data_IF_781852297688
#
_entry.id   IF_781852297688
#
_cell.length_a   1.000
_cell.length_b   1.000
_cell.length_c   1.000
_cell.angle_alpha   90.00
_cell.angle_beta   90.00
_cell.angle_gamma   90.00
#
_symmetry.space_group_name_H-M   'P 1'
#
loop_
_entity.id
_entity.type
_entity.pdbx_description
1 polymer ?
#
# COMPACT_ATOMS: atom_id res chain seq x y z
N UNK A 1 -4.11 -6.05 21.41
CA UNK A 1 -4.06 -6.39 19.84
C UNK A 1 -5.32 -5.60 19.94
N UNK A 2 -5.62 -4.22 19.86
CA UNK A 2 -6.83 -3.34 19.73
C UNK A 2 -7.57 -3.32 17.95
N UNK A 3 -6.65 -3.63 16.96
CA UNK A 3 -6.89 -3.90 15.73
C UNK A 3 -7.94 -4.95 15.62
N UNK A 4 -7.75 -5.77 15.98
CA UNK A 4 -8.15 -7.33 15.30
C UNK A 4 -9.37 -7.49 16.60
N UNK A 5 -9.61 -6.45 17.75
CA UNK A 5 -10.08 -6.27 18.71
C UNK A 5 -11.28 -5.34 18.15
N UNK A 6 -11.43 -4.40 18.11
CA UNK A 6 -12.19 -3.65 17.18
C UNK A 6 -13.18 -4.12 15.83
N UNK A 7 -12.27 -5.15 15.16
CA UNK A 7 -12.60 -5.52 13.41
C UNK A 7 -13.24 -7.22 14.15
N UNK A 8 -13.05 -7.74 15.29
CA UNK A 8 -14.00 -8.48 15.87
C UNK A 8 -15.94 -8.34 15.84
N UNK A 9 -15.69 -6.66 16.14
CA UNK A 9 -17.26 -6.01 16.89
C UNK A 9 -17.57 -4.79 15.79
N UNK A 10 -18.75 -5.52 14.92
CA UNK A 10 -19.39 -4.87 13.68
C UNK A 10 -19.35 -3.24 14.52
N UNK A 11 -20.22 -3.31 15.42
CA UNK A 11 -20.30 -1.87 16.00
C UNK A 11 -18.84 -0.71 16.37
N UNK A 12 -18.24 -1.62 16.85
CA UNK A 12 -16.79 -0.72 17.19
C UNK A 12 -16.26 -0.40 15.82
N UNK A 13 -16.35 -1.44 14.67
CA UNK A 13 -15.98 -1.69 13.58
C UNK A 13 -16.64 -0.19 12.87
N UNK A 14 -17.70 0.04 12.96
CA UNK A 14 -18.16 1.18 12.16
C UNK A 14 -18.11 2.26 12.96
N UNK A 15 -17.53 2.57 13.85
CA UNK A 15 -17.56 3.83 14.92
C UNK A 15 -16.31 3.82 14.33
N UNK A 16 -15.13 3.08 14.37
CA UNK A 16 -13.84 3.41 13.96
C UNK A 16 -13.78 4.08 13.01
N UNK A 17 -14.57 3.57 11.18
CA UNK A 17 -14.16 3.68 10.65
C UNK A 17 -14.97 5.18 10.10
N UNK A 18 -15.92 5.75 10.78
CA UNK A 18 -16.69 7.22 11.32
C UNK A 18 -15.36 8.11 11.67
N UNK A 19 -14.77 7.76 12.97
CA UNK A 19 -14.06 8.26 13.31
C UNK A 19 -12.47 8.40 12.50
N UNK A 20 -12.08 7.35 11.60
CA UNK A 20 -11.09 7.20 10.75
C UNK A 20 -11.41 8.19 9.79
N UNK A 21 -12.79 8.52 9.35
CA UNK A 21 -12.55 9.09 8.30
C UNK A 21 -12.13 10.71 8.40
N UNK A 22 -12.77 10.89 9.79
CA UNK A 22 -12.91 12.44 10.18
C UNK A 22 -10.86 12.63 10.66
N UNK A 23 -10.08 11.65 11.06
CA UNK A 23 -8.86 11.89 11.93
C UNK A 23 -8.25 11.56 10.33
N UNK A 24 -8.40 11.32 9.24
CA UNK A 24 -8.14 11.25 7.65
C UNK A 24 -7.53 12.63 6.68
N UNK A 25 -8.32 13.82 7.99
CA UNK A 25 -8.59 15.10 7.18
C UNK A 25 -7.46 15.64 6.16
N UNK A 26 -5.88 15.24 6.68
CA UNK A 26 -4.98 15.93 6.07
C UNK A 26 -4.28 14.76 5.09
N UNK A 27 -4.89 13.60 5.02
CA UNK A 27 -4.31 12.42 4.00
C UNK A 27 -5.37 12.80 3.00
N UNK A 28 -6.51 13.41 2.81
CA UNK A 28 -7.37 12.94 1.41
C UNK A 28 -6.30 13.85 0.52
N UNK A 29 -6.43 15.39 0.97
CA UNK A 29 -5.81 16.25 0.39
C UNK A 29 -4.55 15.33 -0.72
N UNK A 30 -3.92 14.29 -0.47
CA UNK A 30 -2.67 13.72 -1.11
C UNK A 30 -3.32 12.15 -1.85
N UNK A 31 -3.37 11.47 -0.67
CA UNK A 31 -4.45 10.13 -1.52
C UNK A 31 -5.57 9.68 -1.50
N UNK A 32 -6.65 11.37 -1.59
CA UNK A 32 -8.02 10.88 -2.45
C UNK A 32 -8.88 10.77 -0.79
N UNK A 33 -9.82 11.61 -1.41
CA UNK A 33 -11.54 11.27 -0.32
C UNK A 33 -11.39 9.69 0.15
N UNK A 34 -11.10 9.22 -0.87
CA UNK A 34 -11.77 7.64 -0.52
C UNK A 34 -10.36 6.82 -0.35
N UNK A 35 -9.03 7.03 -0.46
CA UNK A 35 -8.10 6.60 -0.20
C UNK A 35 -7.67 6.61 -2.00
N UNK A 36 -8.24 7.42 -3.16
CA UNK A 36 -7.92 6.80 -4.34
C UNK A 36 -7.27 8.26 -4.74
N UNK A 37 -5.98 8.45 -4.77
CA UNK A 37 -4.83 9.30 -4.95
C UNK A 37 -5.25 9.71 -6.83
N UNK A 38 -4.92 10.98 -6.94
CA UNK A 38 -5.00 11.87 -8.22
C UNK A 38 -3.45 11.85 -8.29
N UNK A 39 -2.62 11.72 -7.73
CA UNK A 39 -1.46 12.37 -7.51
C UNK A 39 -0.18 10.71 -7.81
N UNK A 40 -0.04 10.74 -8.77
CA UNK A 40 0.98 9.13 -9.40
C UNK A 40 1.74 8.79 -8.81
N UNK A 41 2.26 9.63 -8.04
CA UNK A 41 3.42 8.99 -7.19
C UNK A 41 2.88 9.06 -5.79
N UNK A 42 1.51 9.05 -5.38
CA UNK A 42 1.35 8.85 -4.06
C UNK A 42 0.29 7.55 -4.50
N UNK A 43 0.71 7.03 -3.34
CA UNK A 43 -0.28 5.27 -3.49
C UNK A 43 -1.76 5.78 -2.81
N UNK A 44 -2.59 5.08 -3.13
CA UNK A 44 -3.42 4.14 -3.34
C UNK A 44 -3.98 3.63 -2.04
N UNK A 45 -4.55 3.93 -0.99
CA UNK A 45 -4.69 3.82 0.54
C UNK A 45 -6.12 2.84 0.36
N UNK A 46 -7.07 2.73 -0.58
CA UNK A 46 -8.25 2.51 -0.48
C UNK A 46 -8.02 1.03 -0.33
N UNK A 47 -8.81 -0.11 0.31
CA UNK A 47 -8.91 -1.45 0.15
C UNK A 47 -7.69 -2.02 0.72
N UNK A 48 -6.28 -1.31 1.13
CA UNK A 48 -5.24 -2.29 1.50
C UNK A 48 -5.77 -2.58 3.20
N UNK A 49 -4.84 -3.50 3.10
CA UNK A 49 -5.24 -4.16 4.51
C UNK A 49 -4.69 -3.44 5.48
N UNK A 50 -5.63 -2.95 6.63
CA UNK A 50 -5.45 -2.16 7.80
C UNK A 50 -4.32 -2.70 8.30
N UNK A 51 -4.24 -3.78 9.21
CA UNK A 51 -2.62 -4.04 9.59
C UNK A 51 -1.59 -4.30 9.04
N UNK A 52 -1.52 -4.02 7.37
CA UNK A 52 -0.14 -2.99 6.72
C UNK A 52 -0.29 -2.12 6.56
N UNK A 53 -1.51 -1.13 6.27
CA UNK A 53 -1.47 0.05 6.83
C UNK A 53 -0.69 0.91 7.72
N UNK A 54 -1.25 0.38 9.43
CA UNK A 54 -0.70 0.42 10.62
C UNK A 54 0.47 0.53 10.73
N UNK A 55 1.23 -0.76 10.26
CA UNK A 55 2.38 -0.99 10.49
C UNK A 55 3.29 0.27 9.72
N UNK A 56 2.64 0.37 8.20
CA UNK A 56 3.81 1.72 7.21
C UNK A 56 3.52 2.74 8.60
N UNK A 57 2.17 3.52 8.63
CA UNK A 57 2.14 3.93 9.53
C UNK A 57 3.26 4.13 10.91
N UNK A 58 3.15 2.95 11.77
CA UNK A 58 4.39 2.75 12.61
C UNK A 58 5.73 2.92 12.03
N UNK A 59 6.38 2.51 10.84
CA UNK A 59 7.78 2.39 10.10
C UNK A 59 7.79 3.97 10.15
N UNK A 60 6.46 4.90 9.49
CA UNK A 60 7.07 6.55 9.46
C UNK A 60 7.38 7.01 10.29
N UNK A 61 6.48 6.72 11.54
CA UNK A 61 6.84 7.38 12.61
C UNK A 61 8.20 6.81 13.47
N UNK A 62 8.87 5.98 13.50
CA UNK A 62 9.99 5.09 13.51
C UNK A 62 11.18 5.50 12.64
N UNK A 63 11.37 6.19 11.44
CA UNK A 63 11.72 6.21 10.85
C UNK A 63 12.73 5.16 9.63
N UNK A 64 11.72 4.15 10.09
CA UNK A 64 12.04 2.66 8.95
C UNK A 64 11.92 2.46 8.01
N UNK A 65 10.97 3.30 7.58
CA UNK A 65 10.58 4.32 6.36
C UNK A 65 10.57 5.74 6.11
N UNK A 66 11.36 5.88 5.21
CA UNK A 66 11.71 7.45 4.78
C UNK A 66 11.13 8.14 3.68
N UNK A 67 10.17 9.29 4.23
CA UNK A 67 9.60 10.30 3.88
C UNK A 67 9.68 11.15 4.63
N UNK A 68 10.19 12.45 4.13
CA UNK A 68 10.11 13.44 5.28
C UNK A 68 8.63 14.31 5.42
N UNK A 69 7.60 14.26 4.41
CA UNK A 69 6.48 14.69 4.33
C UNK A 69 6.13 13.80 5.65
N UNK A 70 5.57 12.28 5.01
CA UNK A 70 4.63 11.39 6.13
C UNK A 70 5.55 11.32 7.16
N UNK A 71 6.90 11.05 7.62
CA UNK A 71 7.14 11.07 9.32
C UNK A 71 7.03 12.34 9.74
N UNK A 72 6.46 13.74 9.57
CA UNK A 72 6.18 15.37 9.97
C UNK A 72 4.84 14.88 10.33
N UNK A 73 3.98 14.05 9.04
CA UNK A 73 2.73 14.27 9.76
C UNK A 73 2.27 12.59 10.49
N UNK A 74 2.84 11.76 10.56
CA UNK A 74 2.48 11.17 11.21
C UNK A 74 2.89 11.07 12.74
N UNK A 75 3.60 11.71 13.35
CA UNK A 75 4.12 12.63 14.24
C UNK A 75 3.15 12.96 15.55
N UNK A 76 2.39 13.74 14.67
CA UNK A 76 1.19 14.34 15.48
C UNK A 76 -0.29 13.69 15.80
N UNK A 77 -0.23 12.54 15.10
CA UNK A 77 -1.33 11.64 14.83
C UNK A 77 -1.38 10.52 16.28
N UNK A 78 -2.34 10.56 17.53
CA UNK A 78 -2.60 9.96 18.58
C UNK A 78 -2.94 8.53 17.94
N UNK A 79 -2.43 6.98 18.78
CA UNK A 79 -2.13 5.90 18.38
C UNK A 79 -3.73 5.45 17.98
N UNK A 80 -4.47 6.10 18.59
CA UNK A 80 -6.10 5.93 18.42
C UNK A 80 -6.71 6.17 16.79
N UNK A 81 -6.02 7.20 16.70
CA UNK A 81 -6.20 7.83 15.06
C UNK A 81 -5.31 7.03 13.94
N UNK A 82 -4.18 6.49 14.56
CA UNK A 82 -3.46 5.55 13.35
C UNK A 82 -4.27 4.54 13.21
N UNK A 83 -4.85 3.75 14.15
CA UNK A 83 -6.00 2.29 13.57
C UNK A 83 -7.27 2.87 13.30
N UNK A 84 -7.93 3.64 13.68
CA UNK A 84 -9.17 4.33 12.94
C UNK A 84 -8.66 4.37 11.31
N UNK A 85 -7.60 5.24 11.12
CA UNK A 85 -7.58 5.65 9.82
C UNK A 85 -6.75 4.68 8.95
N UNK A 86 -6.32 3.58 9.35
CA UNK A 86 -5.97 2.00 8.86
C UNK A 86 -6.90 1.75 8.27
N UNK A 87 -7.82 1.70 9.59
CA UNK A 87 -9.65 1.00 9.15
C UNK A 87 -10.56 1.92 8.11
N UNK A 88 -10.19 3.16 8.08
CA UNK A 88 -10.89 3.85 7.00
C UNK A 88 -10.49 3.73 5.85
N UNK A 89 -9.39 3.81 5.10
CA UNK A 89 -8.91 3.20 4.03
C UNK A 89 -9.11 2.13 3.63
N UNK A 90 -8.71 1.23 4.68
CA UNK A 90 -8.91 -0.52 4.65
C UNK A 90 -10.48 -0.50 4.26
N UNK A 91 -11.33 0.09 4.43
CA UNK A 91 -12.68 -0.53 4.25
C UNK A 91 -13.73 0.21 3.08
N UNK A 92 -12.65 1.03 2.06
CA UNK A 92 -12.93 1.99 0.99
C UNK A 92 -12.49 0.31 0.14
N UNK A 93 -13.19 0.60 -0.86
CA UNK A 93 -12.90 0.13 -2.44
C UNK A 93 -12.38 0.16 -3.26
N UNK A 94 -11.39 -0.86 -3.31
CA UNK A 94 -10.34 -0.78 -4.06
C UNK A 94 -9.82 -0.40 -5.48
N UNK A 95 -9.45 0.71 -6.18
CA UNK A 95 -9.52 0.85 -7.64
C UNK A 95 -9.05 -0.05 -8.25
N UNK A 96 -9.29 0.15 -9.42
CA UNK A 96 -8.11 -0.57 -10.71
C UNK A 96 -7.83 0.54 -12.10
N UNK A 97 -6.81 0.19 -12.12
CA UNK A 97 -6.75 1.36 -13.33
C UNK A 97 -6.10 0.54 -14.41
N UNK A 98 -6.06 1.37 -15.79
CA UNK A 98 -5.52 1.36 -17.32
C UNK A 98 -4.15 0.61 -17.31
N UNK A 99 -3.96 -0.21 -18.19
CA UNK A 99 -2.51 -0.91 -18.33
C UNK A 99 -2.68 -0.61 -19.16
N UNK A 100 -1.11 -0.93 -20.30
CA UNK A 100 -0.91 -1.05 -21.20
C UNK A 100 -0.84 -3.06 -21.63
N UNK A 101 -1.69 -3.35 -22.33
CA UNK A 101 -1.79 -4.73 -22.27
C UNK A 101 -0.70 -5.78 -22.61
N UNK A 102 0.32 -4.77 -23.25
CA UNK A 102 1.28 -6.05 -23.94
C UNK A 102 2.54 -5.75 -22.05
N UNK A 103 2.71 -4.86 -21.73
CA UNK A 103 3.53 -5.16 -20.68
C UNK A 103 2.24 -5.85 -19.49
N UNK A 104 1.31 -5.58 -19.41
CA UNK A 104 0.63 -6.76 -18.51
C UNK A 104 0.80 -8.09 -18.33
N UNK A 105 0.56 -8.18 -20.08
CA UNK A 105 0.97 -9.56 -20.53
C UNK A 105 1.94 -10.25 -19.53
N UNK A 106 3.48 -9.47 -19.97
CA UNK A 106 4.67 -9.52 -19.66
C UNK A 106 4.55 -9.73 -17.61
N UNK A 107 4.41 -8.67 -17.62
CA UNK A 107 3.82 -8.27 -15.58
C UNK A 107 3.35 -9.84 -15.26
N UNK A 108 2.09 -10.31 -15.70
CA UNK A 108 2.20 -11.51 -15.01
C UNK A 108 2.65 -12.62 -14.64
N UNK A 109 3.66 -12.57 -15.93
CA UNK A 109 4.12 -14.27 -15.87
C UNK A 109 5.88 -14.13 -14.71
N UNK A 110 6.12 -12.39 -14.95
CA UNK A 110 7.09 -12.08 -13.69
C UNK A 110 6.66 -12.41 -12.42
N UNK A 111 5.23 -11.52 -12.28
CA UNK A 111 4.55 -11.62 -10.85
C UNK A 111 4.23 -13.39 -10.61
N UNK A 112 3.76 -14.04 -11.44
CA UNK A 112 3.59 -15.48 -11.14
C UNK A 112 5.08 -16.11 -10.58
N UNK A 113 6.12 -15.35 -11.00
CA UNK A 113 7.82 -16.52 -10.98
C UNK A 113 7.77 -15.89 -9.70
N UNK A 114 7.63 -14.47 -9.11
CA UNK A 114 8.66 -13.92 -8.59
C UNK A 114 7.73 -13.08 -7.31
N UNK A 115 6.78 -13.24 -7.46
CA UNK A 115 5.99 -12.17 -6.13
C UNK A 115 4.74 -13.12 -5.44
N UNK A 116 4.32 -13.80 -6.63
CA UNK A 116 2.80 -14.55 -5.92
C UNK A 116 2.79 -15.36 -4.82
N UNK A 117 4.00 -16.14 -4.52
CA UNK A 117 4.48 -16.23 -3.18
C UNK A 117 3.69 -15.96 -1.98
N UNK A 118 4.10 -14.96 -1.79
CA UNK A 118 3.67 -13.68 -0.89
C UNK A 118 2.81 -12.52 -0.95
N UNK A 119 2.49 -12.42 -2.05
CA UNK A 119 1.07 -11.35 -2.29
C UNK A 119 -0.11 -12.24 -2.56
N UNK A 120 0.58 -13.52 -2.86
CA UNK A 120 -0.77 -14.13 -3.58
C UNK A 120 -1.39 -13.99 -4.75
N UNK A 121 -2.05 -15.07 -5.27
CA UNK A 121 -2.46 -14.94 -6.88
C UNK A 121 -2.81 -13.58 -7.47
N UNK A 122 -4.15 -12.87 -6.65
CA UNK A 122 -4.65 -11.81 -6.65
C UNK A 122 -4.00 -10.36 -6.46
N UNK A 123 -2.98 -10.74 -5.62
CA UNK A 123 -1.89 -9.40 -5.51
C UNK A 123 -2.41 -8.81 -4.71
N UNK A 124 -3.58 -9.70 -3.75
CA UNK A 124 -4.23 -8.41 -2.61
C UNK A 124 -3.66 -9.05 -1.21
N UNK A 125 -2.44 -9.87 -1.09
CA UNK A 125 -1.43 -10.00 0.40
C UNK A 125 -2.35 -10.39 0.99
N UNK A 126 -2.10 -10.14 2.54
CA UNK A 126 -2.34 -10.38 3.68
C UNK A 126 -2.22 -9.29 5.27
N UNK A 127 -2.51 -9.58 6.01
CA UNK A 127 -2.38 -8.76 7.03
C UNK A 127 -0.95 -8.22 7.18
N UNK A 128 0.10 -8.92 6.82
CA UNK A 128 1.24 -8.22 7.18
C UNK A 128 1.92 -8.07 5.56
N UNK A 129 1.40 -8.15 4.70
CA UNK A 129 1.99 -8.21 3.07
C UNK A 129 1.27 -7.32 2.65
N UNK A 130 1.55 -6.63 1.91
CA UNK A 130 0.60 -5.42 0.77
C UNK A 130 0.16 -6.08 0.15
N UNK A 131 -1.53 -5.10 -0.19
CA UNK A 131 -2.07 -5.38 -1.39
C UNK A 131 -1.46 -4.27 -2.13
N UNK A 132 -0.89 -5.45 -3.54
CA UNK A 132 -0.45 -4.34 -4.77
C UNK A 132 -1.82 -3.97 -5.80
N UNK A 133 -2.62 -5.07 -6.24
CA UNK A 133 -3.84 -4.56 -7.00
C UNK A 133 -4.38 -3.12 -6.51
N UNK A 134 -4.10 -2.96 -7.82
CA UNK A 134 -5.08 -1.54 -8.25
C UNK A 134 -4.37 -0.27 -7.68
N UNK A 135 -2.96 -0.76 -7.26
CA UNK A 135 -2.39 0.30 -7.22
C UNK A 135 -1.47 0.83 -8.33
N UNK A 136 -1.15 2.40 -8.37
CA UNK A 136 -0.60 3.10 -9.23
C UNK A 136 0.84 2.80 -9.87
N UNK A 137 0.62 3.00 -11.05
CA UNK A 137 1.89 2.60 -11.83
C UNK A 137 3.10 3.31 -11.47
N UNK A 138 3.29 4.53 -11.27
CA UNK A 138 4.14 5.46 -10.82
C UNK A 138 5.04 5.41 -9.43
N UNK A 139 3.82 4.78 -8.62
CA UNK A 139 3.97 4.50 -7.18
C UNK A 139 4.77 2.86 -6.89
N UNK A 140 4.33 2.19 -7.63
CA UNK A 140 5.05 0.93 -7.71
C UNK A 140 6.33 0.71 -8.58
N UNK A 141 6.33 1.27 -9.46
CA UNK A 141 7.71 1.32 -10.15
C UNK A 141 8.86 2.15 -9.53
N UNK A 142 8.47 2.86 -8.09
CA UNK A 142 9.42 3.69 -7.54
C UNK A 142 9.63 2.88 -6.34
N UNK A 143 8.30 2.54 -5.87
CA UNK A 143 8.51 1.28 -4.39
C UNK A 143 9.67 0.32 -4.69
N UNK A 144 9.04 -0.56 -6.31
CA UNK A 144 9.95 -1.67 -6.78
C UNK A 144 11.58 -1.63 -7.02
N UNK A 145 11.87 -0.42 -7.42
CA UNK A 145 12.86 0.28 -7.61
C UNK A 145 13.95 0.70 -6.57
N UNK A 146 12.92 0.91 -5.58
CA UNK A 146 13.80 1.24 -4.12
C UNK A 146 14.15 0.12 -3.51
N UNK A 147 13.41 -0.97 -3.56
CA UNK A 147 13.74 -2.64 -3.16
C UNK A 147 14.98 -2.81 -3.37
N UNK A 148 15.00 -3.24 -4.54
CA UNK A 148 15.81 -3.43 -5.56
C UNK A 148 17.33 -2.69 -5.12
N UNK A 149 17.45 -1.46 -5.55
CA UNK A 149 18.43 -0.89 -5.38
C UNK A 149 18.85 -0.60 -3.57
N UNK A 150 18.31 -0.88 -2.98
CA UNK A 150 18.38 -0.96 -1.49
C UNK A 150 18.75 0.48 -1.14
N UNK A 151 18.20 1.54 -1.65
CA UNK A 151 18.23 2.22 -1.12
C UNK A 151 18.60 3.30 0.22
N UNK A 152 17.49 2.41 1.27
CA UNK A 152 17.52 2.31 2.58
C UNK A 152 15.92 3.27 2.84
N UNK A 153 15.36 3.91 1.78
CA UNK A 153 13.88 4.11 2.06
C UNK A 153 12.81 3.58 2.09
N UNK A 154 13.22 2.54 1.92
CA UNK A 154 12.31 1.38 2.37
C UNK A 154 13.13 0.26 2.55
N UNK A 155 12.80 -0.49 4.02
CA UNK A 155 13.94 -1.83 4.09
C UNK A 155 12.55 -2.65 4.55
N UNK A 156 13.48 -3.85 3.72
CA UNK A 156 12.81 -5.14 3.26
C UNK A 156 13.34 -6.06 2.79
N UNK A 157 13.90 -7.11 3.34
CA UNK A 157 15.00 -7.58 3.02
C UNK A 157 14.47 -8.75 2.19
N UNK A 158 13.59 -9.49 2.44
CA UNK A 158 12.56 -10.39 1.68
C UNK A 158 12.58 -9.72 0.25
N UNK A 159 11.69 -8.40 0.09
CA UNK A 159 11.78 -7.63 -1.02
C UNK A 159 12.78 -7.27 -1.80
N UNK A 160 13.97 -7.57 -1.15
CA UNK A 160 15.02 -6.73 -1.70
C UNK A 160 15.69 -8.21 -2.45
N UNK A 161 15.64 -8.65 -2.14
CA UNK A 161 15.84 -10.05 -2.61
C UNK A 161 14.95 -10.20 -3.60
N UNK A 162 13.89 -10.36 -3.77
CA UNK A 162 12.94 -10.71 -4.64
C UNK A 162 13.05 -10.07 -5.99
N UNK A 163 13.42 -8.65 -5.84
CA UNK A 163 13.52 -7.79 -6.63
C UNK A 163 14.69 -7.11 -7.54
N UNK A 164 15.80 -7.92 -6.84
CA UNK A 164 17.31 -7.79 -7.11
C UNK A 164 18.16 -8.00 -8.55
N UNK A 165 17.15 -8.95 -9.40
CA UNK A 165 17.26 -9.01 -10.60
C UNK A 165 16.83 -8.46 -11.74
N UNK A 166 15.67 -7.84 -11.28
CA UNK A 166 14.42 -7.27 -12.08
C UNK A 166 15.46 -6.21 -12.99
N UNK A 167 15.15 -5.96 -14.06
CA UNK A 167 15.40 -4.78 -14.55
C UNK A 167 14.23 -4.07 -15.03
N UNK A 168 14.81 -2.78 -15.30
CA UNK A 168 13.27 -1.43 -15.13
C UNK A 168 12.51 -1.61 -15.71
N UNK A 169 12.58 -2.22 -17.40
CA UNK A 169 11.15 -2.73 -17.86
C UNK A 169 10.39 -3.91 -17.13
N UNK A 170 11.04 -4.75 -16.28
CA UNK A 170 10.56 -5.96 -15.72
C UNK A 170 9.74 -4.86 -14.75
N UNK A 171 10.02 -4.28 -14.06
CA UNK A 171 9.35 -3.32 -13.07
C UNK A 171 7.99 -2.85 -13.70
N UNK A 172 8.57 -2.29 -14.81
CA UNK A 172 7.60 -1.40 -15.76
C UNK A 172 6.16 -2.28 -15.56
N UNK A 173 6.79 -3.68 -16.74
CA UNK A 173 5.44 -4.57 -16.82
C UNK A 173 4.52 -5.02 -15.49
N UNK A 174 5.79 -5.64 -14.43
CA UNK A 174 4.96 -5.65 -13.18
C UNK A 174 3.66 -4.97 -12.94
N UNK A 175 3.91 -3.72 -12.82
CA UNK A 175 3.06 -2.75 -11.79
C UNK A 175 1.90 -2.51 -13.37
N UNK A 176 2.21 -2.25 -14.96
CA UNK A 176 0.97 -2.52 -15.53
C UNK A 176 0.24 -3.68 -14.92
N UNK A 177 0.77 -4.82 -14.84
CA UNK A 177 0.20 -6.30 -14.93
C UNK A 177 -1.03 -5.79 -13.10
N UNK A 178 -0.21 -5.04 -12.06
CA UNK A 178 -0.80 -5.14 -10.88
C UNK A 178 -1.77 -4.17 -10.82
N UNK A 179 -1.50 -2.39 -11.55
CA UNK A 179 -2.52 -1.60 -11.65
C UNK A 179 -4.14 -2.09 -12.39
N UNK A 180 -4.04 -2.72 -13.09
CA UNK A 180 -5.47 -3.11 -13.83
C UNK A 180 -6.17 -4.58 -12.98
N UNK A 181 -5.40 -4.93 -11.48
CA UNK A 181 -6.06 -6.13 -11.08
C UNK A 181 -7.37 -5.60 -10.03
N UNK A 182 -8.58 -5.73 -10.18
CA UNK A 182 -9.27 -5.69 -8.67
C UNK A 182 -8.97 -5.59 -7.38
#
# INVERSE_FOLDING_TARGET
DRLKAIQADPAALKQAIEAGQKAAFFCVNCHGDNGFSKIPEVPNLAGQNPAYLLEQIRKFGSGERKDQFMQGLIKVLKDEERVQIALYFGSQAAPSGKADPAQAARGKELFAKLCVRCHGETARGDATIARLAGQQIPYLVTSITRYRDNTGVRNNQLMSIATSSLKNEDIKAIANYLTQLP
#
